data_IF_298209058224
#
_entry.id   IF_298209058224
#
_cell.length_a   1.000
_cell.length_b   1.000
_cell.length_c   1.000
_cell.angle_alpha   90.00
_cell.angle_beta   90.00
_cell.angle_gamma   90.00
#
_symmetry.space_group_name_H-M   'P 1'
#
loop_
_entity.id
_entity.type
_entity.pdbx_description
1 polymer ?
#
# COMPACT_ATOMS: atom_id res chain seq x y z
N UNK A 1 9.31 -1.95 -6.54
CA UNK A 1 7.61 -1.66 -5.72
C UNK A 1 7.04 -0.41 -5.47
N UNK A 2 8.02 0.86 -6.61
CA UNK A 2 7.49 1.79 -6.53
C UNK A 2 6.93 2.71 -5.38
N UNK A 3 7.96 2.61 -3.75
CA UNK A 3 7.73 3.30 -2.86
C UNK A 3 9.18 4.86 -3.05
N UNK A 4 8.98 5.62 -2.32
CA UNK A 4 9.89 6.34 -2.05
C UNK A 4 11.19 5.79 -1.60
N UNK A 5 12.09 6.55 -2.61
CA UNK A 5 13.75 5.99 -1.93
C UNK A 5 13.70 5.94 -0.44
N UNK A 6 14.64 4.79 -0.18
CA UNK A 6 14.60 4.21 1.62
C UNK A 6 13.24 4.45 2.50
N UNK A 7 12.36 4.40 1.72
CA UNK A 7 11.12 3.70 2.73
C UNK A 7 11.19 2.70 3.44
N UNK A 8 11.80 1.67 3.41
CA UNK A 8 12.20 0.45 4.26
C UNK A 8 13.49 -0.10 4.49
N UNK A 9 14.77 0.91 3.68
CA UNK A 9 15.56 0.48 3.74
C UNK A 9 16.30 1.65 4.58
N UNK A 10 16.03 2.75 4.82
CA UNK A 10 16.27 4.00 5.75
C UNK A 10 16.04 3.83 7.11
N UNK A 11 15.04 2.48 7.24
CA UNK A 11 14.47 3.07 8.44
C UNK A 11 15.79 2.70 9.89
N UNK A 12 15.77 2.79 11.15
CA UNK A 12 16.78 3.07 11.87
C UNK A 12 16.86 1.30 12.65
N UNK A 13 17.86 0.42 13.09
CA UNK A 13 18.05 -0.57 13.18
C UNK A 13 17.21 -1.83 12.57
N UNK A 14 16.53 -1.47 11.03
CA UNK A 14 16.20 -2.88 10.97
C UNK A 14 17.08 -3.39 10.37
N UNK A 15 17.14 -4.15 10.39
CA UNK A 15 18.46 -5.42 9.73
C UNK A 15 18.21 -5.88 8.25
N UNK A 16 19.00 -5.98 7.33
CA UNK A 16 18.55 -6.04 5.91
C UNK A 16 17.72 -7.57 5.46
N UNK A 17 18.33 -8.64 6.69
CA UNK A 17 17.14 -9.42 6.44
C UNK A 17 15.57 -9.20 6.74
N UNK A 18 15.11 -8.64 7.71
CA UNK A 18 13.74 -7.99 8.09
C UNK A 18 13.61 -6.62 6.90
N UNK A 19 14.36 -6.33 6.54
CA UNK A 19 14.04 -5.05 5.52
C UNK A 19 13.40 -5.89 4.05
N UNK A 20 13.71 -7.10 3.42
CA UNK A 20 13.87 -8.11 2.41
C UNK A 20 12.43 -8.91 2.95
N UNK A 21 12.41 -9.30 4.32
CA UNK A 21 11.34 -9.51 4.54
C UNK A 21 10.13 -8.66 4.47
N UNK A 22 10.07 -7.28 4.80
CA UNK A 22 8.90 -6.53 4.66
C UNK A 22 8.60 -6.63 3.40
N UNK A 23 9.65 -6.15 2.47
CA UNK A 23 9.59 -6.02 1.26
C UNK A 23 8.91 -7.15 0.69
N UNK A 24 9.25 -8.40 0.56
CA UNK A 24 8.51 -9.34 0.09
C UNK A 24 7.10 -9.82 0.45
N UNK A 25 7.24 -9.10 1.61
CA UNK A 25 5.68 -9.58 2.32
C UNK A 25 4.57 -8.94 2.03
N UNK A 26 4.92 -7.24 1.61
CA UNK A 26 4.30 -6.06 1.21
C UNK A 26 3.30 -6.29 -0.06
N UNK A 27 2.87 -5.37 -0.09
CA UNK A 27 1.93 -4.76 -1.43
C UNK A 27 2.71 -4.34 -2.51
N UNK A 28 2.12 -4.27 -3.50
CA UNK A 28 2.91 -2.64 -5.02
C UNK A 28 1.51 -1.94 -4.03
N UNK A 29 2.62 -0.59 -3.83
CA UNK A 29 1.59 0.25 -3.47
C UNK A 29 0.51 0.73 -4.48
N UNK A 30 0.93 0.78 -5.98
CA UNK A 30 -0.30 1.17 -6.94
C UNK A 30 -1.63 0.30 -6.93
N UNK A 31 -0.93 -1.00 -6.87
CA UNK A 31 -2.02 -1.97 -6.73
C UNK A 31 -2.82 -2.33 -5.77
N UNK A 32 -2.68 -1.76 -4.24
CA UNK A 32 -3.02 -1.46 -3.06
C UNK A 32 -4.23 -0.15 -3.26
N UNK A 33 -3.60 1.14 -3.48
CA UNK A 33 -4.35 2.43 -3.66
C UNK A 33 -5.72 1.77 -4.66
N UNK A 34 -5.54 1.06 -6.33
CA UNK A 34 -6.66 0.46 -7.04
C UNK A 34 -7.42 0.23 -6.02
N UNK A 35 -7.01 -1.14 -5.34
CA UNK A 35 -7.70 -1.79 -4.63
C UNK A 35 -9.00 -1.06 -3.75
N UNK A 36 -8.13 -0.19 -2.92
CA UNK A 36 -9.17 0.26 -2.01
C UNK A 36 -9.97 1.46 -2.71
N UNK A 37 -9.87 2.47 -4.13
CA UNK A 37 -10.55 2.74 -5.05
C UNK A 37 -11.74 1.80 -5.27
N UNK A 38 -11.84 1.06 -5.57
CA UNK A 38 -12.60 -0.12 -6.22
C UNK A 38 -13.52 -0.37 -4.96
N UNK A 39 -13.06 -0.63 -3.39
CA UNK A 39 -13.59 -0.69 -2.28
C UNK A 39 -14.19 0.50 -2.14
N UNK A 40 -14.13 1.64 -1.84
CA UNK A 40 -14.26 2.81 -1.39
C UNK A 40 -15.38 2.80 -2.59
N UNK A 41 -15.44 2.95 -3.76
CA UNK A 41 -16.54 3.07 -4.90
C UNK A 41 -18.00 2.17 -4.88
N UNK A 42 -17.27 0.74 -4.32
CA UNK A 42 -18.45 -0.25 -3.44
C UNK A 42 -19.45 0.05 -2.33
N UNK A 43 -18.44 0.89 -1.42
CA UNK A 43 -18.73 1.31 -0.20
C UNK A 43 -19.85 2.78 0.05
N UNK A 44 -19.74 3.13 -1.47
CA UNK A 44 -20.44 4.40 -1.49
C UNK A 44 -22.09 4.68 -1.10
N UNK A 45 -22.18 4.82 -0.78
CA UNK A 45 -23.48 4.85 -0.44
C UNK A 45 -24.99 5.05 -1.61
N UNK A 46 -25.65 4.54 -2.43
CA UNK A 46 -26.38 5.28 -3.35
C UNK A 46 -27.05 6.44 -3.06
N UNK A 47 -26.67 7.58 -4.49
CA UNK A 47 -27.14 8.75 -4.09
C UNK A 47 -28.65 8.67 -4.20
N UNK A 48 -29.69 9.11 -3.33
CA UNK A 48 -30.73 9.52 -3.76
C UNK A 48 -31.18 10.19 -4.71
N UNK A 49 -31.91 9.86 -6.22
CA UNK A 49 -32.35 10.71 -7.00
C UNK A 49 -32.69 11.88 -6.38
N UNK A 50 -32.19 13.08 -7.26
CA UNK A 50 -32.78 14.38 -7.19
C UNK A 50 -34.07 15.06 -7.69
#
# INVERSE_FOLDING_TARGET
MGLPEHHVTGVPDLSRAAQLHALGNGVVPQQAAHALRLLLDRAAPALPPG
#
